data_IF_930732965536
#
_entry.id   IF_930732965536
#
_cell.length_a   1.000
_cell.length_b   1.000
_cell.length_c   1.000
_cell.angle_alpha   90.00
_cell.angle_beta   90.00
_cell.angle_gamma   90.00
#
_symmetry.space_group_name_H-M   'P 1'
#
loop_
_entity.id
_entity.type
_entity.pdbx_description
1 polymer ?
#
# COMPACT_ATOMS: atom_id res chain seq x y z
N UNK A 1 -16.91 -3.91 27.77
CA UNK A 1 -17.94 -4.08 25.80
C UNK A 1 -18.92 -4.84 26.24
N UNK A 2 -19.09 -5.87 26.37
CA UNK A 2 -19.98 -6.92 26.35
C UNK A 2 -21.29 -7.55 27.09
N UNK A 3 -21.75 -5.66 27.94
CA UNK A 3 -22.96 -5.51 28.47
C UNK A 3 -23.44 -4.19 27.97
N UNK A 4 -22.35 -3.63 26.93
CA UNK A 4 -23.74 -2.10 26.00
C UNK A 4 -24.32 -2.68 25.42
N UNK A 5 -25.52 -1.99 25.03
CA UNK A 5 -26.68 -1.90 24.33
C UNK A 5 -26.31 -1.61 22.94
N UNK A 6 -27.05 -2.87 21.99
CA UNK A 6 -26.27 -3.42 20.55
C UNK A 6 -26.09 -1.73 19.82
N UNK A 7 -27.21 -0.41 19.90
CA UNK A 7 -26.51 0.47 19.55
C UNK A 7 -25.36 1.53 19.61
N UNK A 8 -25.03 1.52 20.97
CA UNK A 8 -24.07 2.10 21.62
C UNK A 8 -22.47 1.03 20.66
N UNK A 9 -22.67 -0.40 20.96
CA UNK A 9 -21.71 -0.89 20.49
C UNK A 9 -21.39 -1.00 18.75
N UNK A 10 -22.52 -0.71 17.90
CA UNK A 10 -23.03 -0.24 16.17
C UNK A 10 -21.86 1.22 16.60
N UNK A 11 -22.32 2.22 17.58
CA UNK A 11 -21.14 3.25 16.93
C UNK A 11 -19.81 3.47 17.51
N UNK A 12 -19.63 2.76 18.16
CA UNK A 12 -17.80 2.33 18.98
C UNK A 12 -17.25 2.64 17.71
N UNK A 13 -17.26 1.14 16.21
CA UNK A 13 -15.90 1.61 15.16
C UNK A 13 -16.19 2.42 14.39
N UNK A 14 -16.94 3.67 14.90
CA UNK A 14 -17.24 5.03 13.84
C UNK A 14 -16.50 6.01 14.85
N UNK A 15 -16.38 6.07 15.93
CA UNK A 15 -15.45 7.10 16.53
C UNK A 15 -14.03 6.91 16.73
N UNK A 16 -13.34 5.64 15.86
CA UNK A 16 -12.06 5.40 15.56
C UNK A 16 -11.26 6.07 14.19
N UNK A 17 -10.58 6.63 14.45
CA UNK A 17 -10.02 7.48 13.54
C UNK A 17 -8.57 6.86 13.09
N UNK A 18 -8.26 5.85 13.15
CA UNK A 18 -6.76 5.15 12.84
C UNK A 18 -7.37 3.62 12.94
N UNK A 19 -6.55 3.07 11.94
CA UNK A 19 -6.62 1.48 11.34
C UNK A 19 -6.33 0.77 12.78
N UNK A 20 -5.12 1.35 13.46
CA UNK A 20 -4.76 0.76 14.23
C UNK A 20 -5.71 0.04 15.66
N UNK A 21 -6.46 0.93 16.07
CA UNK A 21 -7.21 1.25 17.25
C UNK A 21 -8.74 0.33 16.78
N UNK A 22 -8.61 0.03 15.83
CA UNK A 22 -9.83 -0.24 14.95
C UNK A 22 -9.74 -2.13 14.58
N UNK A 23 -8.28 -2.23 14.37
CA UNK A 23 -8.17 -3.63 14.49
C UNK A 23 -7.91 -4.12 15.95
N UNK A 24 -7.39 -3.14 16.96
CA UNK A 24 -6.94 -3.67 18.56
C UNK A 24 -8.41 -4.17 19.13
N UNK A 25 -9.19 -3.27 18.44
CA UNK A 25 -11.05 -3.05 19.34
C UNK A 25 -11.48 -4.29 18.58
N UNK A 26 -11.11 -4.56 17.50
CA UNK A 26 -12.20 -6.05 16.96
C UNK A 26 -11.44 -7.63 17.26
N UNK A 27 -10.27 -7.35 17.46
CA UNK A 27 -9.45 -8.26 18.05
C UNK A 27 -9.56 -8.62 19.12
N UNK A 28 -9.53 -7.31 19.95
CA UNK A 28 -9.77 -7.56 21.82
C UNK A 28 -10.75 -7.97 22.14
N UNK A 29 -12.18 -7.61 21.29
CA UNK A 29 -13.55 -8.14 21.90
C UNK A 29 -14.29 -8.65 20.47
N UNK A 30 -14.82 -9.98 21.34
CA UNK A 30 -15.88 -10.82 20.36
C UNK A 30 -16.90 -9.55 20.22
N UNK A 31 -17.47 -8.91 21.25
CA UNK A 31 -18.68 -7.69 20.88
C UNK A 31 -18.30 -7.00 19.56
N UNK A 32 -17.14 -6.08 19.63
CA UNK A 32 -16.86 -5.45 18.60
C UNK A 32 -16.53 -6.38 17.05
N UNK A 33 -15.65 -7.79 17.77
CA UNK A 33 -16.07 -8.82 15.81
C UNK A 33 -17.27 -9.12 15.36
N UNK A 34 -17.96 -8.87 15.92
CA UNK A 34 -19.63 -9.51 15.79
C UNK A 34 -20.14 -7.93 14.93
N UNK A 35 -19.97 -6.88 15.58
CA UNK A 35 -20.23 -5.94 15.14
C UNK A 35 -19.53 -5.86 13.53
N UNK A 36 -18.18 -6.06 13.64
CA UNK A 36 -17.38 -5.42 12.40
C UNK A 36 -17.62 -7.01 11.42
N UNK A 37 -18.29 -7.64 11.88
CA UNK A 37 -18.82 -8.89 10.66
C UNK A 37 -19.66 -8.91 9.81
N UNK A 38 -21.38 -7.86 10.58
CA UNK A 38 -22.28 -7.15 9.94
C UNK A 38 -21.79 -6.60 8.61
N UNK A 39 -23.40 -6.89 7.84
CA UNK A 39 -23.26 -6.95 6.32
C UNK A 39 -22.91 -5.12 6.08
N UNK A 40 -23.05 -3.80 7.31
CA UNK A 40 -23.13 -2.99 7.25
C UNK A 40 -21.78 -2.39 8.02
N UNK A 41 -21.95 -2.49 9.21
CA UNK A 41 -21.01 -1.96 9.94
C UNK A 41 -19.80 -1.79 9.75
N UNK A 42 -19.45 -3.22 9.50
CA UNK A 42 -17.61 -3.46 9.37
C UNK A 42 -17.19 -2.76 8.17
N UNK A 43 -17.76 -2.74 6.88
CA UNK A 43 -17.61 -2.65 5.56
C UNK A 43 -17.36 -0.51 6.01
N UNK A 44 -18.57 0.07 6.62
CA UNK A 44 -18.69 1.38 6.52
C UNK A 44 -17.93 1.70 7.82
N UNK A 45 -16.95 0.99 8.62
CA UNK A 45 -16.18 1.44 9.63
C UNK A 45 -14.78 1.24 9.29
N UNK A 46 -14.62 0.50 8.16
CA UNK A 46 -13.32 0.54 7.46
C UNK A 46 -13.42 1.68 6.41
N UNK A 47 -14.41 2.16 6.17
CA UNK A 47 -14.34 3.48 4.81
C UNK A 47 -14.10 4.85 5.42
N UNK A 48 -14.94 4.88 6.82
CA UNK A 48 -14.69 6.11 7.63
C UNK A 48 -12.86 5.84 7.76
N UNK A 49 -12.40 4.61 8.82
CA UNK A 49 -10.97 4.85 9.40
C UNK A 49 -10.37 5.37 7.85
N UNK A 50 -10.30 4.32 6.59
CA UNK A 50 -9.46 5.10 5.96
C UNK A 50 -9.53 6.29 5.27
N UNK A 51 -11.05 6.83 5.45
CA UNK A 51 -11.01 8.10 5.31
C UNK A 51 -10.00 9.15 6.40
N UNK A 52 -10.38 9.25 7.41
CA UNK A 52 -10.00 9.67 8.56
C UNK A 52 -7.85 9.63 8.64
N UNK A 53 -7.51 8.29 8.44
CA UNK A 53 -6.11 8.16 8.33
C UNK A 53 -4.95 7.86 7.23
N UNK A 54 -5.90 7.98 5.78
CA UNK A 54 -5.14 7.75 4.55
C UNK A 54 -5.42 8.66 3.61
N UNK A 55 -3.91 8.92 2.85
CA UNK A 55 -4.44 9.60 1.63
C UNK A 55 -5.29 9.41 0.63
N UNK A 56 -6.08 9.90 -0.32
CA UNK A 56 -7.08 9.29 -1.11
C UNK A 56 -6.42 8.84 -2.09
N UNK A 57 -5.52 8.67 -2.79
CA UNK A 57 -4.76 7.91 -3.89
C UNK A 57 -4.60 6.38 -2.72
N UNK A 58 -4.07 6.35 -1.63
CA UNK A 58 -4.48 5.06 -0.90
C UNK A 58 -5.62 4.64 -0.88
N UNK A 59 -6.62 5.20 -0.30
CA UNK A 59 -8.07 4.61 -0.18
C UNK A 59 -8.70 4.24 -1.50
N UNK A 60 -8.53 4.68 -2.38
CA UNK A 60 -8.25 4.70 -3.97
C UNK A 60 -7.89 3.07 -4.33
N UNK A 61 -6.72 3.27 -3.70
CA UNK A 61 -5.84 1.63 -4.51
C UNK A 61 -6.70 0.24 -3.30
N UNK A 62 -6.80 0.59 -1.93
CA UNK A 62 -8.03 -0.55 -1.42
C UNK A 62 -8.93 -0.46 -1.93
N UNK A 63 -9.69 0.09 -2.35
CA UNK A 63 -10.75 0.17 -3.30
C UNK A 63 -11.05 -0.73 -3.64
N UNK A 64 -9.71 -0.64 -4.94
CA UNK A 64 -9.00 -1.18 -6.54
C UNK A 64 -9.11 -2.50 -5.74
N UNK A 65 -8.40 -3.02 -4.63
CA UNK A 65 -8.35 -4.42 -3.88
C UNK A 65 -9.61 -4.71 -3.59
N UNK A 66 -10.30 -4.31 -3.05
CA UNK A 66 -11.25 -4.76 -2.76
C UNK A 66 -12.20 -4.91 -3.91
N UNK A 67 -12.34 -4.37 -4.75
CA UNK A 67 -13.21 -4.82 -6.14
C UNK A 67 -12.45 -5.67 -7.01
N UNK A 68 -11.04 -5.96 -6.75
CA UNK A 68 -10.35 -7.33 -7.86
C UNK A 68 -11.23 -8.54 -6.25
N UNK A 69 -10.95 -8.36 -5.35
CA UNK A 69 -11.36 -9.75 -4.57
C UNK A 69 -12.86 -10.05 -4.45
N UNK A 70 -13.57 -8.94 -5.19
CA UNK A 70 -14.81 -9.48 -4.98
C UNK A 70 -15.38 -10.23 -6.67
N UNK A 71 -14.41 -10.02 -7.56
CA UNK A 71 -14.47 -9.98 -8.64
C UNK A 71 -14.57 -11.01 -8.99
N UNK A 72 -15.63 -11.23 -9.77
CA UNK A 72 -15.73 -13.01 -10.72
C UNK A 72 -16.00 -13.49 -12.29
N UNK A 73 -16.15 -14.08 -12.74
CA UNK A 73 -16.12 -14.11 -14.49
C UNK A 73 -17.22 -13.47 -14.28
N UNK A 74 -18.90 -13.53 -14.16
CA UNK A 74 -19.85 -12.94 -14.16
C UNK A 74 -19.88 -11.15 -14.20
N UNK A 75 -18.75 -10.68 -12.96
CA UNK A 75 -18.77 -9.70 -12.75
C UNK A 75 -17.50 -9.08 -12.58
N UNK A 76 -16.57 -9.11 -13.75
CA UNK A 76 -14.98 -8.71 -13.49
C UNK A 76 -15.09 -7.06 -13.44
N UNK A 77 -14.01 -7.10 -13.10
CA UNK A 77 -13.57 -5.18 -12.53
C UNK A 77 -13.61 -4.32 -14.05
N UNK A 78 -12.89 -5.44 -15.01
CA UNK A 78 -12.86 -4.45 -16.60
C UNK A 78 -13.23 -5.63 -17.36
N UNK A 79 -13.33 -5.78 -18.58
CA UNK A 79 -13.71 -6.70 -19.77
C UNK A 79 -12.15 -7.00 -20.08
N UNK A 80 -10.92 -6.23 -20.05
CA UNK A 80 -9.47 -6.76 -20.07
C UNK A 80 -8.52 -6.04 -18.96
N UNK A 81 -7.37 -6.16 -18.99
CA UNK A 81 -6.28 -5.69 -18.31
C UNK A 81 -5.97 -4.21 -18.87
N UNK A 82 -6.59 -3.90 -20.00
CA UNK A 82 -6.37 -2.42 -20.75
C UNK A 82 -7.13 -1.59 -20.03
N UNK A 83 -8.44 -2.14 -20.21
CA UNK A 83 -9.44 -1.43 -19.94
C UNK A 83 -9.46 -1.16 -18.28
N UNK A 84 -9.23 -1.86 -17.54
CA UNK A 84 -9.18 -1.85 -15.97
C UNK A 84 -7.39 -0.51 -15.49
N UNK A 85 -6.38 -0.81 -16.76
CA UNK A 85 -5.23 0.40 -16.57
C UNK A 85 -5.96 1.82 -17.16
N UNK A 86 -6.70 1.60 -17.91
CA UNK A 86 -7.15 3.17 -19.06
C UNK A 86 -8.05 3.67 -17.68
N UNK A 87 -8.97 3.03 -17.08
CA UNK A 87 -10.09 3.39 -16.21
C UNK A 87 -9.43 3.75 -14.73
N UNK A 88 -8.58 2.77 -13.91
CA UNK A 88 -8.59 3.37 -13.32
C UNK A 88 -6.82 3.82 -12.95
N UNK A 89 -5.91 3.51 -13.70
CA UNK A 89 -4.35 3.83 -13.37
C UNK A 89 -4.10 5.31 -14.40
N UNK A 90 -4.76 5.43 -15.37
CA UNK A 90 -4.49 6.40 -16.35
C UNK A 90 -4.69 7.93 -15.42
N UNK A 91 -3.76 8.76 -14.95
CA UNK A 91 -4.04 10.19 -14.86
C UNK A 91 -4.63 11.05 -16.05
N UNK A 92 -5.71 11.06 -16.00
CA UNK A 92 -6.64 12.09 -16.93
C UNK A 92 -5.95 13.81 -16.15
N UNK A 93 -4.39 13.97 -17.62
CA UNK A 93 -4.05 15.22 -17.25
C UNK A 93 -5.04 16.56 -17.68
N UNK A 94 -6.37 15.90 -18.16
CA UNK A 94 -7.34 17.28 -18.08
C UNK A 94 -8.03 17.97 -16.84
N UNK A 95 -7.93 19.07 -17.11
CA UNK A 95 -8.11 20.15 -16.19
C UNK A 95 -9.59 19.97 -14.87
N UNK A 96 -9.89 18.50 -15.25
CA UNK A 96 -11.16 18.79 -14.42
C UNK A 96 -11.06 17.67 -12.88
N UNK A 97 -10.60 18.55 -12.02
CA UNK A 97 -10.23 17.55 -10.47
C UNK A 97 -11.54 16.91 -10.18
N UNK A 98 -12.62 16.58 -10.55
CA UNK A 98 -13.49 16.21 -10.46
C UNK A 98 -13.42 14.57 -10.99
N UNK A 99 -12.89 13.84 -11.56
CA UNK A 99 -12.75 12.77 -12.26
C UNK A 99 -11.80 12.06 -12.37
N UNK A 100 -10.89 11.23 -11.29
CA UNK A 100 -10.43 10.20 -11.18
C UNK A 100 -12.07 9.34 -11.18
N UNK A 101 -12.38 8.32 -11.79
CA UNK A 101 -13.08 7.47 -11.97
C UNK A 101 -13.29 6.90 -10.56
N UNK A 102 -13.52 7.17 -9.69
CA UNK A 102 -13.30 6.40 -7.98
C UNK A 102 -13.75 5.31 -8.16
N UNK A 103 -12.91 4.40 -7.91
CA UNK A 103 -12.99 3.08 -7.27
C UNK A 103 -14.50 3.16 -6.73
N UNK A 104 -15.57 2.65 -6.56
CA UNK A 104 -16.72 2.50 -5.79
C UNK A 104 -16.48 2.30 -4.20
N UNK A 105 -16.57 3.84 -3.24
CA UNK A 105 -16.14 3.52 -1.78
C UNK A 105 -16.76 1.85 -1.72
N UNK A 106 -15.45 1.04 -0.27
CA UNK A 106 -15.07 0.40 0.15
C UNK A 106 -16.09 -0.31 0.87
N UNK A 107 -17.07 0.48 1.05
CA UNK A 107 -18.57 0.24 1.97
C UNK A 107 -19.66 -0.29 0.87
N UNK A 108 -19.62 0.61 -0.45
CA UNK A 108 -20.56 -0.20 -1.10
C UNK A 108 -20.16 -1.62 -1.75
N UNK A 109 -19.03 -1.47 -1.94
CA UNK A 109 -17.97 -2.68 -2.66
C UNK A 109 -18.37 -4.11 -1.82
N UNK A 110 -17.91 -3.80 -0.62
CA UNK A 110 -18.11 -4.65 0.68
C UNK A 110 -19.69 -5.08 0.98
N UNK A 111 -20.60 -4.22 0.83
CA UNK A 111 -21.91 -4.78 1.30
C UNK A 111 -22.52 -6.17 1.16
N UNK A 112 -23.05 -6.67 1.94
CA UNK A 112 -23.95 -7.33 1.91
C UNK A 112 -22.60 -8.76 1.69
N UNK A 113 -21.34 -8.60 1.46
CA UNK A 113 -20.57 -9.57 0.93
C UNK A 113 -20.38 -10.07 2.17
N UNK A 114 -19.24 -11.34 1.99
CA UNK A 114 -18.81 -12.03 3.07
C UNK A 114 -18.14 -11.73 4.47
N UNK A 115 -18.26 -11.45 5.40
CA UNK A 115 -17.55 -11.45 6.38
C UNK A 115 -15.62 -11.48 6.99
N UNK A 116 -15.71 -12.55 6.07
CA UNK A 116 -14.14 -12.94 5.95
C UNK A 116 -13.69 -12.21 4.67
N UNK A 117 -14.33 -11.70 3.85
CA UNK A 117 -13.58 -10.42 3.36
C UNK A 117 -13.55 -9.20 3.80
N UNK A 118 -14.39 -8.76 4.93
CA UNK A 118 -14.10 -7.17 5.03
C UNK A 118 -12.99 -7.30 5.77
N UNK A 119 -13.03 -8.77 7.09
CA UNK A 119 -11.97 -8.89 7.98
C UNK A 119 -10.28 -9.33 6.95
N UNK A 120 -10.86 -9.86 5.63
CA UNK A 120 -9.45 -10.19 5.05
C UNK A 120 -8.47 -8.70 4.58
N UNK A 121 -9.60 -7.94 4.35
CA UNK A 121 -8.98 -6.76 3.89
C UNK A 121 -8.63 -5.67 5.18
N UNK A 122 -9.28 -6.02 6.24
CA UNK A 122 -8.18 -4.69 7.78
C UNK A 122 -7.10 -5.61 7.57
N UNK A 123 -6.75 -7.37 8.23
CA UNK A 123 -6.09 -8.00 7.86
C UNK A 123 -4.84 -7.20 7.19
N UNK A 124 -5.07 -7.29 5.39
CA UNK A 124 -3.79 -6.47 4.84
C UNK A 124 -3.96 -5.15 4.78
N UNK A 125 -5.08 -4.37 5.41
CA UNK A 125 -3.94 -2.85 5.71
C UNK A 125 -3.28 -2.67 6.93
N UNK A 126 -3.90 -3.28 8.11
CA UNK A 126 -2.86 -3.83 9.25
C UNK A 126 -1.24 -4.72 8.59
N UNK A 127 -1.10 -5.36 7.82
CA UNK A 127 0.13 -6.21 7.32
C UNK A 127 1.00 -5.05 6.81
N UNK A 128 0.04 -4.22 5.84
CA UNK A 128 0.79 -2.86 5.04
C UNK A 128 1.39 -2.11 5.92
N UNK A 129 0.47 -1.15 6.96
CA UNK A 129 0.98 -0.39 8.09
C UNK A 129 2.55 -1.36 8.64
N UNK A 130 2.29 -2.16 9.01
CA UNK A 130 3.75 -2.93 9.20
C UNK A 130 5.04 -2.88 8.72
N UNK A 131 4.83 -3.29 7.49
CA UNK A 131 5.57 -3.21 6.26
C UNK A 131 6.47 -1.90 6.05
N UNK A 132 5.08 -1.21 5.76
CA UNK A 132 5.21 0.18 5.58
C UNK A 132 6.53 0.89 6.43
N UNK A 133 6.15 0.37 8.03
CA UNK A 133 7.38 0.97 8.95
C UNK A 133 8.41 0.20 9.20
N UNK A 134 8.63 -1.02 8.82
CA UNK A 134 9.36 -1.49 8.26
C UNK A 134 10.53 -1.50 7.19
N UNK A 135 9.93 -1.30 6.39
CA UNK A 135 11.01 -0.65 4.83
C UNK A 135 11.29 0.84 4.91
N UNK A 136 10.56 1.67 5.86
CA UNK A 136 10.82 3.27 6.58
C UNK A 136 12.73 3.00 7.28
N UNK A 137 11.72 1.94 8.44
CA UNK A 137 13.33 1.68 9.48
C UNK A 137 14.72 1.03 8.26
N UNK A 138 14.49 0.20 7.56
CA UNK A 138 15.26 -0.28 6.51
C UNK A 138 16.02 0.94 5.80
N UNK A 139 15.62 1.43 5.03
CA UNK A 139 15.82 2.51 4.25
C UNK A 139 16.87 3.99 5.05
N UNK A 140 16.21 3.88 6.02
CA UNK A 140 16.49 4.79 6.97
C UNK A 140 17.69 4.25 7.75
N UNK A 141 17.99 3.14 8.41
CA UNK A 141 19.35 2.51 8.60
C UNK A 141 20.29 2.48 7.70
N UNK A 142 20.15 2.07 6.07
CA UNK A 142 21.02 2.32 4.80
C UNK A 142 21.63 3.69 5.06
N UNK A 143 20.50 4.90 5.12
CA UNK A 143 20.92 5.81 4.96
C UNK A 143 22.27 6.33 6.05
N UNK A 144 21.54 6.30 7.10
CA UNK A 144 22.65 6.23 8.35
C UNK A 144 23.76 5.92 8.00
N UNK A 145 23.99 4.34 7.24
CA UNK A 145 25.23 3.34 7.32
C UNK A 145 26.35 4.59 5.54
N UNK A 146 25.49 5.27 4.94
CA UNK A 146 26.33 5.56 4.17
C UNK A 146 27.41 6.60 4.29
N UNK A 147 28.39 7.09 3.76
CA UNK A 147 29.39 7.71 4.20
C UNK A 147 29.39 9.20 2.70
N UNK A 148 28.43 9.91 2.71
CA UNK A 148 28.23 10.80 1.33
C UNK A 148 29.80 11.82 1.36
N UNK A 149 30.05 12.01 0.67
CA UNK A 149 30.92 13.30 0.35
C UNK A 149 30.39 14.49 -0.43
N UNK A 150 30.62 15.75 -0.16
CA UNK A 150 30.49 16.72 -1.38
C UNK A 150 31.73 17.07 -2.09
N UNK A 151 31.13 17.02 -3.42
CA UNK A 151 31.91 17.32 -4.37
C UNK A 151 33.21 18.18 -4.65
N UNK A 152 34.36 18.03 -4.53
CA UNK A 152 35.53 19.33 -4.71
C UNK A 152 35.49 20.15 -5.72
N UNK A 153 35.98 19.46 -6.53
CA UNK A 153 35.96 19.87 -8.08
C UNK A 153 35.39 19.55 -9.42
N UNK A 154 35.28 20.85 -9.99
CA UNK A 154 34.60 21.10 -11.18
C UNK A 154 33.39 20.32 -11.13
N UNK A 155 32.60 20.54 -12.75
CA UNK A 155 31.67 20.12 -13.24
C UNK A 155 31.84 18.60 -13.38
N UNK A 156 31.19 17.61 -12.40
CA UNK A 156 31.31 16.56 -12.65
C UNK A 156 29.95 15.86 -12.78
N UNK A 157 30.06 15.12 -14.29
CA UNK A 157 28.89 14.06 -14.87
C UNK A 157 28.92 12.95 -14.71
N UNK A 158 27.55 12.67 -13.86
CA UNK A 158 27.68 11.05 -13.67
C UNK A 158 27.91 10.33 -15.09
N UNK A 159 27.70 9.39 -14.97
CA UNK A 159 28.33 8.54 -16.42
C UNK A 159 28.48 9.12 -17.82
N UNK A 160 29.56 9.65 -17.60
CA UNK A 160 30.07 10.67 -18.58
C UNK A 160 31.40 9.96 -19.04
N UNK A 161 31.83 8.94 -18.07
CA UNK A 161 33.46 7.76 -18.10
C UNK A 161 32.86 6.55 -18.01
N UNK A 162 32.47 6.18 -17.06
CA UNK A 162 32.09 4.92 -16.53
C UNK A 162 30.24 4.77 -16.09
N UNK A 163 30.11 3.50 -15.45
CA UNK A 163 28.70 3.89 -14.90
C UNK A 163 28.48 4.54 -13.98
N UNK A 164 27.69 5.25 -13.36
CA UNK A 164 27.19 6.13 -12.18
C UNK A 164 27.90 5.49 -11.12
N UNK A 165 27.21 3.81 -10.59
CA UNK A 165 27.75 3.69 -9.60
C UNK A 165 29.07 3.05 -9.23
N UNK A 166 30.03 3.71 -9.93
CA UNK A 166 31.49 2.98 -10.15
C UNK A 166 32.54 4.07 -9.53
N UNK A 167 31.75 5.55 -10.24
CA UNK A 167 32.50 6.59 -10.18
C UNK A 167 32.72 6.77 -8.74
N UNK A 168 33.83 7.21 -7.74
CA UNK A 168 34.02 7.20 -6.36
C UNK A 168 35.04 8.96 -7.16
N UNK A 169 34.83 10.13 -7.27
CA UNK A 169 34.83 11.39 -7.12
C UNK A 169 35.28 11.57 -6.43
N UNK A 170 36.39 12.60 -6.05
CA UNK A 170 36.94 12.99 -4.49
C UNK A 170 36.39 13.78 -4.47
N UNK A 171 35.78 13.60 -3.03
CA UNK A 171 34.85 14.91 -2.20
C UNK A 171 35.31 14.54 -0.87
N UNK A 172 34.66 16.24 0.01
CA UNK A 172 34.60 15.97 1.43
C UNK A 172 33.85 14.88 1.88
N UNK A 173 34.16 14.66 3.20
CA UNK A 173 33.30 13.79 3.72
C UNK A 173 32.18 14.53 4.09
N UNK A 174 31.20 14.26 3.95
CA UNK A 174 29.92 15.18 4.62
C UNK A 174 29.27 14.12 5.41
N UNK A 175 28.86 15.02 7.07
CA UNK A 175 28.11 14.39 7.93
C UNK A 175 26.81 14.91 7.88
N UNK A 176 25.87 13.74 7.47
CA UNK A 176 24.18 13.70 7.46
C UNK A 176 23.76 14.31 8.46
N UNK A 177 22.87 15.12 8.83
CA UNK A 177 22.28 15.59 10.25
C UNK A 177 21.83 14.33 10.18
N UNK A 178 21.23 14.20 11.92
CA UNK A 178 20.00 13.18 12.32
C UNK A 178 19.20 13.09 11.42
N UNK A 179 18.45 12.18 10.73
CA UNK A 179 17.28 12.21 10.25
C UNK A 179 16.12 12.23 11.10
N UNK A 180 15.11 12.94 10.87
CA UNK A 180 14.01 13.24 12.20
C UNK A 180 13.10 11.41 11.80
N UNK A 181 12.17 11.84 12.65
CA UNK A 181 11.23 10.10 12.04
C UNK A 181 10.33 10.43 11.32
N UNK A 182 10.01 9.11 10.26
CA UNK A 182 9.11 9.52 9.26
C UNK A 182 8.22 10.33 9.45
N UNK A 183 7.84 11.02 8.30
CA UNK A 183 6.80 12.09 8.01
C UNK A 183 5.19 11.36 6.95
N UNK A 184 4.23 12.58 7.63
CA UNK A 184 3.04 11.60 7.09
C UNK A 184 3.36 11.34 5.04
N UNK A 185 4.27 12.49 4.75
CA UNK A 185 4.38 12.16 3.42
C UNK A 185 5.31 10.87 3.32
N UNK A 186 6.30 10.63 3.55
CA UNK A 186 6.90 9.39 3.54
C UNK A 186 5.68 8.50 3.50
N UNK A 187 5.45 8.02 4.98
CA UNK A 187 4.37 6.60 5.07
C UNK A 187 3.64 6.48 4.08
N UNK A 188 2.75 7.82 3.26
CA UNK A 188 1.98 7.58 2.59
C UNK A 188 2.80 7.47 1.00
N UNK A 189 3.43 7.66 1.17
CA UNK A 189 4.17 7.20 -0.43
C UNK A 189 4.63 6.02 -0.38
N UNK A 190 5.12 4.82 0.47
CA UNK A 190 5.39 3.84 0.76
C UNK A 190 4.38 2.79 1.13
N UNK A 191 3.55 3.34 2.05
CA UNK A 191 2.17 2.99 2.23
C UNK A 191 1.61 2.37 0.51
N UNK A 192 1.35 3.41 -0.50
CA UNK A 192 1.04 3.43 -1.68
C UNK A 192 2.13 2.23 -2.93
N UNK A 193 2.64 2.45 -2.78
CA UNK A 193 3.66 1.37 -2.91
C UNK A 193 3.26 -0.12 -2.70
N UNK A 194 3.39 -0.51 -1.39
CA UNK A 194 2.38 -1.49 -0.89
C UNK A 194 0.92 -1.96 -1.17
N UNK A 195 0.25 -1.13 -1.80
CA UNK A 195 -0.96 -1.52 -2.17
C UNK A 195 -1.27 -1.25 -3.66
N UNK A 196 -0.16 -1.00 -4.34
CA UNK A 196 -0.35 -1.26 -5.39
C UNK A 196 0.45 -2.49 -5.81
N UNK A 197 1.61 -3.19 -5.08
CA UNK A 197 1.99 -4.33 -5.30
C UNK A 197 0.95 -5.32 -4.56
N UNK A 198 0.29 -5.26 -3.47
CA UNK A 198 -0.96 -6.10 -3.20
C UNK A 198 -2.20 -6.26 -4.09
N UNK A 199 -2.43 -5.00 -4.79
CA UNK A 199 -3.11 -4.79 -6.35
C UNK A 199 -2.32 -6.15 -7.26
N UNK A 200 -1.46 -6.05 -7.50
CA UNK A 200 -1.08 -7.28 -8.66
C UNK A 200 -0.95 -8.13 -8.31
N UNK A 201 -0.66 -8.49 -6.98
CA UNK A 201 -0.75 -9.80 -6.32
C UNK A 201 -2.25 -10.24 -6.78
N UNK A 202 -3.09 -9.65 -6.43
CA UNK A 202 -4.41 -9.83 -6.07
C UNK A 202 -5.27 -10.29 -8.04
N UNK A 203 -4.78 -9.72 -8.31
CA UNK A 203 -5.27 -9.92 -10.13
C UNK A 203 -4.22 -10.69 -10.79
N UNK A 204 -2.92 -11.49 -10.42
CA UNK A 204 -2.37 -12.40 -11.13
C UNK A 204 -2.98 -13.50 -10.04
N UNK A 205 -3.43 -13.49 -8.79
CA UNK A 205 -4.43 -14.62 -7.86
C UNK A 205 -5.67 -14.39 -8.82
N UNK A 206 -6.65 -13.50 -8.66
CA UNK A 206 -7.76 -13.78 -9.96
C UNK A 206 -7.42 -14.50 -10.79
N UNK A 207 -6.98 -14.02 -11.58
CA UNK A 207 -6.08 -14.74 -13.50
C UNK A 207 -6.23 -15.85 -13.06
N UNK A 208 -5.23 -16.65 -12.33
CA UNK A 208 -5.12 -17.87 -11.44
C UNK A 208 -6.06 -18.98 -11.10
N UNK A 209 -7.02 -18.05 -10.64
CA UNK A 209 -8.34 -18.32 -10.20
C UNK A 209 -9.49 -18.81 -10.64
N UNK A 210 -9.05 -18.48 -12.07
CA UNK A 210 -9.97 -18.08 -13.30
C UNK A 210 -10.91 -17.02 -12.86
N UNK A 211 -10.87 -16.60 -12.09
CA UNK A 211 -11.75 -15.49 -11.59
C UNK A 211 -12.40 -14.20 -12.93
N UNK A 212 -11.07 -14.21 -13.24
CA UNK A 212 -11.07 -13.13 -14.45
C UNK A 212 -10.66 -13.87 -15.82
N UNK A 213 -11.23 -13.57 -16.79
CA UNK A 213 -10.94 -14.20 -18.26
C UNK A 213 -10.15 -12.76 -18.72
N UNK A 214 -9.07 -12.34 -18.47
CA UNK A 214 -7.89 -11.77 -18.89
C UNK A 214 -7.30 -12.26 -19.69
N UNK A 215 -7.62 -12.92 -21.11
CA UNK A 215 -6.98 -13.42 -21.72
C UNK A 215 -5.39 -12.40 -21.74
N UNK A 216 -4.34 -13.28 -21.49
CA UNK A 216 -3.52 -12.47 -21.98
C UNK A 216 -2.96 -13.56 -23.20
N UNK A 217 -3.28 -13.18 -24.14
CA UNK A 217 -3.42 -14.11 -25.14
C UNK A 217 -2.13 -14.51 -25.62
N UNK A 218 -1.16 -13.70 -25.19
CA UNK A 218 -0.04 -14.45 -26.52
C UNK A 218 1.35 -13.98 -25.29
N UNK A 219 1.10 -14.04 -24.05
CA UNK A 219 1.82 -14.50 -22.48
C UNK A 219 1.53 -15.04 -22.22
N UNK A 220 2.33 -16.09 -21.86
CA UNK A 220 2.34 -16.89 -19.86
C UNK A 220 2.49 -16.33 -18.78
N UNK A 221 2.65 -14.99 -19.03
CA UNK A 221 3.16 -13.92 -17.89
C UNK A 221 1.62 -13.57 -17.57
N UNK A 222 1.15 -13.46 -16.81
CA UNK A 222 0.06 -12.91 -16.19
C UNK A 222 -0.26 -11.72 -15.57
N UNK A 223 -1.12 -10.76 -15.32
CA UNK A 223 -0.70 -9.37 -14.98
C UNK A 223 0.99 -8.65 -14.74
N UNK A 224 1.57 -8.20 -15.72
CA UNK A 224 2.99 -7.49 -15.20
C UNK A 224 2.80 -6.13 -15.11
N UNK A 225 4.20 -5.81 -14.18
CA UNK A 225 4.17 -4.49 -13.48
C UNK A 225 4.01 -3.49 -14.27
N UNK A 226 4.64 -3.35 -15.81
CA UNK A 226 4.66 -2.80 -16.70
C UNK A 226 3.57 -2.09 -17.11
N UNK A 227 2.55 -3.18 -17.47
CA UNK A 227 1.25 -2.84 -17.63
C UNK A 227 0.22 -1.84 -16.83
N UNK A 228 0.63 -2.56 -15.46
CA UNK A 228 -0.15 -1.82 -14.57
C UNK A 228 0.60 -0.65 -14.39
N UNK A 229 1.29 -0.06 -14.65
CA UNK A 229 2.04 1.19 -14.50
C UNK A 229 2.70 2.35 -15.87
N UNK A 230 1.87 1.60 -16.67
CA UNK A 230 1.82 2.65 -18.05
C UNK A 230 1.25 3.59 -17.41
N UNK A 231 -0.21 3.67 -16.43
CA UNK A 231 -0.59 4.78 -16.33
C UNK A 231 -0.06 5.86 -15.27
N UNK A 232 1.10 5.08 -14.53
CA UNK A 232 1.16 5.86 -13.27
C UNK A 232 2.99 5.83 -13.42
N UNK A 233 3.60 6.58 -14.57
CA UNK A 233 5.05 6.64 -14.83
C UNK A 233 5.97 7.08 -13.87
N UNK A 234 5.32 8.19 -13.13
CA UNK A 234 6.08 8.97 -12.04
C UNK A 234 6.26 8.10 -10.75
N UNK A 235 5.24 7.15 -10.49
CA UNK A 235 5.01 6.55 -8.85
C UNK A 235 5.45 5.10 -9.56
N UNK A 236 6.28 4.94 -10.38
CA UNK A 236 6.61 3.18 -10.28
C UNK A 236 8.02 3.25 -9.30
N UNK A 237 8.72 4.41 -9.03
CA UNK A 237 10.17 4.56 -7.96
C UNK A 237 8.92 3.86 -6.54
N UNK A 238 7.86 4.64 -6.37
CA UNK A 238 7.38 4.31 -4.84
C UNK A 238 7.36 2.68 -4.57
N UNK A 239 6.57 2.07 -5.73
CA UNK A 239 6.61 0.56 -6.36
C UNK A 239 7.89 0.01 -6.14
N UNK A 240 8.78 0.08 -7.18
CA UNK A 240 10.33 -0.35 -7.02
C UNK A 240 10.88 -0.54 -5.65
N UNK A 241 10.45 0.41 -4.58
CA UNK A 241 11.34 0.34 -3.70
C UNK A 241 10.53 -0.36 -2.62
N UNK A 242 9.41 -0.80 -2.63
CA UNK A 242 8.87 -1.07 -2.10
C UNK A 242 9.13 -2.97 -2.22
N UNK A 243 9.20 -3.27 -3.18
CA UNK A 243 9.94 -4.73 -4.11
C UNK A 243 11.28 -4.95 -3.92
N UNK A 244 12.03 -3.77 -3.76
CA UNK A 244 13.51 -3.95 -3.35
C UNK A 244 13.68 -4.90 -2.15
N UNK A 245 12.99 -3.94 -1.15
CA UNK A 245 12.55 -4.33 0.43
C UNK A 245 11.79 -5.45 0.63
N UNK A 246 10.58 -5.79 -0.15
CA UNK A 246 10.24 -7.14 -0.17
C UNK A 246 11.28 -8.57 -0.42
N UNK A 247 11.81 -8.19 -1.48
CA UNK A 247 12.37 -8.89 -2.18
C UNK A 247 13.61 -9.23 -0.88
N UNK A 248 14.57 -8.22 -0.23
CA UNK A 248 15.27 -8.63 0.91
C UNK A 248 14.92 -9.09 1.90
N UNK A 249 13.79 -8.95 2.83
CA UNK A 249 12.98 -9.45 3.73
C UNK A 249 12.79 -11.11 3.47
N UNK A 250 12.30 -11.39 1.95
CA UNK A 250 12.37 -13.06 1.84
C UNK A 250 13.25 -13.31 0.92
N UNK A 251 14.54 -12.81 0.91
CA UNK A 251 15.79 -13.42 -0.28
C UNK A 251 15.54 -14.14 -1.02
N UNK A 252 14.44 -13.39 -2.44
CA UNK A 252 14.06 -13.80 -3.47
C UNK A 252 12.69 -13.04 -3.59
N UNK A 253 12.08 -13.00 -4.99
CA UNK A 253 12.09 -12.17 -5.68
C UNK A 253 10.41 -12.09 -5.23
N UNK A 254 9.65 -11.41 -5.15
CA UNK A 254 8.34 -11.21 -4.80
C UNK A 254 7.45 -11.26 -6.02
N UNK A 255 8.31 -10.79 -7.65
CA UNK A 255 8.00 -10.41 -8.65
C UNK A 255 7.26 -11.61 -9.13
N UNK A 256 8.11 -12.93 -8.70
CA UNK A 256 8.05 -14.69 -9.35
C UNK A 256 6.80 -14.63 -9.28
N UNK A 257 6.65 -15.93 -10.00
CA UNK A 257 5.10 -16.61 -10.27
C UNK A 257 4.33 -17.02 -8.92
N UNK A 258 5.32 -17.22 -8.20
CA UNK A 258 5.39 -18.46 -6.91
C UNK A 258 4.44 -17.03 -5.79
N UNK A 259 4.56 -15.93 -5.86
CA UNK A 259 3.99 -15.13 -4.94
C UNK A 259 3.00 -14.67 -4.65
N UNK A 260 2.13 -14.98 -3.93
CA UNK A 260 0.72 -14.80 -3.69
C UNK A 260 0.41 -14.20 -3.01
N UNK A 261 1.19 -13.38 -1.87
CA UNK A 261 0.67 -12.81 -0.43
C UNK A 261 1.73 -11.91 -0.34
N UNK A 262 1.73 -10.52 0.09
CA UNK A 262 2.93 -9.85 0.94
C UNK A 262 3.42 -11.29 1.81
N UNK A 263 4.79 -10.75 2.27
CA UNK A 263 4.99 -11.22 3.42
C UNK A 263 4.75 -10.84 4.74
N UNK A 264 4.50 -11.86 6.15
CA UNK A 264 4.50 -11.20 7.39
C UNK A 264 5.45 -10.34 7.71
N UNK A 265 5.49 -9.62 8.67
CA UNK A 265 6.48 -8.78 9.14
C UNK A 265 6.96 -9.23 9.06
N UNK A 266 9.05 -8.45 9.16
CA UNK A 266 9.88 -9.11 9.70
C UNK A 266 10.06 -8.92 11.23
N UNK A 267 10.24 -9.66 12.34
CA UNK A 267 10.43 -10.10 13.53
C UNK A 267 11.46 -8.64 13.86
N UNK A 268 12.52 -8.74 12.69
CA UNK A 268 13.72 -7.49 13.52
C UNK A 268 13.32 -6.14 13.93
N UNK A 269 12.47 -5.76 13.40
CA UNK A 269 12.06 -4.46 12.94
C UNK A 269 10.86 -3.81 14.12
N UNK A 270 10.72 -3.14 14.90
CA UNK A 270 10.13 -2.67 15.75
C UNK A 270 8.49 -2.49 15.48
N UNK A 271 8.36 -2.83 14.13
CA UNK A 271 7.06 -2.29 13.65
C UNK A 271 6.26 -4.04 13.28
N UNK A 272 7.19 -4.63 13.86
CA UNK A 272 6.94 -6.30 13.97
C UNK A 272 6.44 -6.43 15.39
N UNK A 273 6.91 -5.76 16.28
CA UNK A 273 6.35 -6.20 17.43
C UNK A 273 5.27 -5.39 18.00
N UNK A 274 5.03 -4.17 17.67
CA UNK A 274 3.98 -3.23 17.49
C UNK A 274 4.06 -2.04 16.89
N UNK A 275 2.62 -2.26 16.87
CA UNK A 275 1.98 -0.93 15.39
C UNK A 275 2.30 0.10 15.88
N UNK A 276 2.97 0.58 15.41
CA UNK A 276 3.74 2.28 15.12
C UNK A 276 2.81 3.14 14.85
N UNK A 277 2.74 4.42 15.71
CA UNK A 277 1.86 5.97 15.83
C UNK A 277 2.18 5.55 14.33
N UNK A 278 0.85 6.20 13.64
CA UNK A 278 1.03 7.01 12.44
C UNK A 278 1.81 8.15 12.56
N UNK A 279 2.41 8.73 11.44
CA UNK A 279 3.20 10.13 11.21
C UNK A 279 1.82 11.36 11.54
N UNK A 280 2.24 12.48 12.30
CA UNK A 280 0.88 13.43 11.62
C UNK A 280 0.71 13.91 10.79
N UNK A 281 -0.16 14.52 9.67
CA UNK A 281 -0.34 14.95 8.92
C UNK A 281 0.15 16.63 9.28
N UNK A 282 1.35 16.85 8.62
CA UNK A 282 1.92 18.21 9.06
C UNK A 282 2.91 18.74 9.65
N UNK A 283 3.39 18.26 10.21
CA UNK A 283 4.72 18.27 11.04
C UNK A 283 6.09 18.56 10.17
N UNK A 284 6.23 19.86 9.35
CA UNK A 284 7.09 20.60 8.51
C UNK A 284 7.74 21.16 10.12
N UNK A 285 8.78 20.61 10.48
CA UNK A 285 9.84 21.17 11.52
C UNK A 285 10.26 21.93 10.54
N UNK A 286 10.10 23.56 10.97
CA UNK A 286 10.77 24.88 10.77
C UNK A 286 12.08 24.57 10.82
N UNK A 287 13.24 24.31 9.87
CA UNK A 287 14.66 24.47 10.72
C UNK A 287 15.07 25.83 10.33
#
# INVERSE_FOLDING_TARGET
MEGLPVEILEQIPFSITDLRSLYHLIVASPAASRVFGSAEAGPKALDHVLGESMAPEVITLVSLVGLVRTASLEHPPAPSVQDFVDKHTQCQRDRDTSLISAAPGLAHLLRRRSPQLVRGLLLTARRICCLTWACLEYYRSQWTSVTPCHLENGPFAWGARDKAWRQNPQGRPYIPQPLSPPCWMEEQRVMRGFWRLQLLLDLRLATLDDRLDWALKDSQEGVSPDVLFAGWTWQKEEFLTVVDFVDHIQSGSILSKRSRSLPAPPQNYASSKGWQDPADPGVIIEA
#
